data_IF_468252839806
#
_entry.id   IF_468252839806
#
_cell.length_a   1.000
_cell.length_b   1.000
_cell.length_c   1.000
_cell.angle_alpha   90.00
_cell.angle_beta   90.00
_cell.angle_gamma   90.00
#
_symmetry.space_group_name_H-M   'P 1'
#
loop_
_entity.id
_entity.type
_entity.pdbx_description
1 polymer ?
#
# COMPACT_ATOMS: atom_id res chain seq x y z
N UNK A 1 34.34 23.52 28.05
CA UNK A 1 35.09 23.03 26.87
C UNK A 1 34.50 23.51 25.57
N UNK A 2 33.64 24.20 24.56
CA UNK A 2 33.01 23.80 23.31
C UNK A 2 33.39 22.79 22.86
N UNK A 3 32.64 21.97 22.54
CA UNK A 3 33.06 20.97 20.92
C UNK A 3 32.97 21.97 20.10
N UNK A 4 34.11 21.72 19.27
CA UNK A 4 34.21 22.27 18.02
C UNK A 4 33.11 21.30 17.02
N UNK A 5 32.09 22.24 16.67
CA UNK A 5 31.12 21.79 15.71
C UNK A 5 32.10 21.31 14.54
N UNK A 6 32.07 20.08 14.03
CA UNK A 6 32.48 19.58 12.55
C UNK A 6 31.97 20.31 11.61
N UNK A 7 32.78 20.39 10.82
CA UNK A 7 31.83 20.54 9.12
C UNK A 7 31.44 19.32 8.69
N UNK A 8 30.33 19.64 7.81
CA UNK A 8 29.65 18.45 7.26
C UNK A 8 30.55 17.18 6.62
N UNK A 9 31.53 17.51 6.08
CA UNK A 9 32.72 16.76 5.66
C UNK A 9 33.10 16.29 6.85
N UNK A 10 33.03 16.47 7.79
CA UNK A 10 34.12 16.02 8.73
C UNK A 10 33.10 14.84 9.77
N UNK A 11 31.91 15.95 9.98
CA UNK A 11 31.12 14.69 10.30
C UNK A 11 30.57 13.32 9.75
N UNK A 12 30.34 13.60 8.25
CA UNK A 12 30.45 12.68 7.12
C UNK A 12 31.33 11.30 7.45
N UNK A 13 32.42 11.83 7.24
CA UNK A 13 33.93 10.72 8.22
C UNK A 13 33.72 10.05 9.49
N UNK A 14 33.12 11.07 10.09
CA UNK A 14 33.34 10.29 11.44
C UNK A 14 31.82 9.26 11.50
N UNK A 15 30.98 9.39 11.26
CA UNK A 15 29.48 8.70 11.14
C UNK A 15 29.77 7.83 9.63
N UNK A 16 30.28 7.84 9.06
CA UNK A 16 30.76 6.92 7.85
C UNK A 16 31.20 5.54 7.94
N UNK A 17 30.48 4.18 7.88
CA UNK A 17 31.20 3.18 7.61
C UNK A 17 31.92 2.99 6.44
N UNK A 18 33.08 2.20 6.02
CA UNK A 18 33.79 2.01 5.71
C UNK A 18 33.47 1.71 3.91
N UNK A 19 32.03 1.84 3.71
CA UNK A 19 31.73 1.85 2.21
C UNK A 19 31.35 3.44 1.72
N UNK A 20 30.89 4.10 2.25
CA UNK A 20 30.58 5.56 1.72
C UNK A 20 31.54 6.47 1.38
N UNK A 21 31.37 6.60 0.13
CA UNK A 21 32.20 8.06 -0.46
C UNK A 21 31.32 9.27 -0.97
N UNK A 22 32.19 10.22 0.56
CA UNK A 22 31.99 11.26 0.46
C UNK A 22 32.02 12.27 -1.01
N UNK A 23 32.75 11.62 -1.91
CA UNK A 23 33.19 12.52 -2.76
C UNK A 23 31.85 12.51 -4.25
N UNK A 24 31.39 11.42 -3.97
CA UNK A 24 29.71 11.16 -4.37
C UNK A 24 28.72 11.78 -3.77
N UNK A 25 28.36 12.60 -3.01
CA UNK A 25 27.36 12.91 -2.27
C UNK A 25 27.48 14.57 -2.76
N UNK A 26 26.16 15.18 -2.98
CA UNK A 26 26.20 16.53 -3.89
C UNK A 26 25.71 16.80 -3.06
N UNK A 27 26.50 18.54 -3.41
CA UNK A 27 26.44 19.60 -2.52
C UNK A 27 24.89 20.02 -2.23
N UNK A 28 23.86 19.95 -3.24
CA UNK A 28 22.09 20.18 -2.26
C UNK A 28 21.90 19.11 -1.47
N UNK A 29 22.26 18.03 -1.67
CA UNK A 29 22.28 17.20 -0.56
C UNK A 29 22.92 17.27 0.78
N UNK A 30 24.29 17.97 1.11
CA UNK A 30 24.59 18.54 2.05
C UNK A 30 23.47 19.29 2.89
N UNK A 31 23.16 20.42 1.67
CA UNK A 31 22.34 21.57 2.68
C UNK A 31 20.64 20.79 3.13
N UNK A 32 20.21 20.02 3.17
CA UNK A 32 18.67 19.51 2.82
C UNK A 32 19.10 17.80 4.31
N UNK A 33 20.15 17.58 4.58
CA UNK A 33 20.26 16.61 5.48
C UNK A 33 21.53 16.71 6.60
N UNK A 34 22.00 15.74 7.70
CA UNK A 34 22.56 15.98 7.87
C UNK A 34 24.11 14.79 7.41
N UNK A 35 25.27 15.27 8.16
CA UNK A 35 26.16 14.06 7.67
C UNK A 35 26.08 12.44 8.08
N UNK A 36 25.30 12.29 9.24
CA UNK A 36 24.93 10.97 9.62
C UNK A 36 24.37 10.61 8.46
N UNK A 37 22.99 11.53 7.76
CA UNK A 37 21.85 10.59 7.24
C UNK A 37 22.60 10.30 6.39
N UNK A 38 23.53 11.19 5.66
CA UNK A 38 24.17 11.11 4.32
C UNK A 38 25.33 10.01 4.19
N UNK A 39 26.09 9.70 5.61
CA UNK A 39 26.28 8.11 5.38
C UNK A 39 25.72 7.32 5.59
N UNK A 40 24.56 7.22 6.01
CA UNK A 40 24.13 6.17 5.66
C UNK A 40 23.55 5.89 4.66
N UNK A 41 22.78 7.12 4.29
CA UNK A 41 22.25 6.65 2.61
C UNK A 41 23.28 6.39 1.55
N UNK A 42 24.83 7.06 1.66
CA UNK A 42 25.56 6.64 0.98
C UNK A 42 25.97 5.36 1.10
N UNK A 43 26.08 4.65 2.22
CA UNK A 43 26.42 3.28 2.46
C UNK A 43 24.58 2.02 1.92
N UNK A 44 23.84 2.72 2.12
CA UNK A 44 22.57 1.69 1.51
C UNK A 44 22.88 2.35 -0.10
N UNK A 45 23.20 3.15 -0.28
CA UNK A 45 23.29 3.13 -2.39
C UNK A 45 24.73 1.98 -2.70
N UNK A 46 25.58 1.98 -2.00
CA UNK A 46 26.61 1.41 -2.02
C UNK A 46 26.36 -0.20 -2.09
N UNK A 47 25.65 -0.35 -1.33
CA UNK A 47 24.80 -2.20 -1.33
C UNK A 47 23.92 -2.48 -2.07
N UNK A 48 23.60 -1.71 -3.07
CA UNK A 48 22.48 -1.55 -4.05
C UNK A 48 22.76 -2.57 -5.24
N UNK A 49 22.35 -3.12 -5.77
CA UNK A 49 22.70 -3.93 -6.73
C UNK A 49 22.11 -3.23 -8.03
N UNK A 50 22.54 -3.47 -9.33
CA UNK A 50 22.01 -3.03 -10.47
C UNK A 50 21.03 -3.14 -11.11
N UNK A 51 19.50 -2.57 -10.94
CA UNK A 51 18.79 -2.66 -11.14
C UNK A 51 18.12 -2.58 -9.71
N UNK A 52 18.74 -2.60 -8.36
CA UNK A 52 18.06 -2.82 -7.45
C UNK A 52 17.45 -1.67 -7.11
N UNK A 53 16.38 -1.31 -6.07
CA UNK A 53 15.72 -0.20 -5.72
C UNK A 53 15.35 -0.49 -3.68
N UNK A 54 15.60 0.27 -3.29
CA UNK A 54 15.34 0.28 -1.69
C UNK A 54 14.34 1.51 -1.31
N UNK A 55 13.60 1.58 -0.11
CA UNK A 55 12.50 2.50 -0.19
C UNK A 55 12.23 2.75 1.29
N UNK A 56 12.77 4.70 1.97
CA UNK A 56 12.75 4.58 3.47
C UNK A 56 11.66 6.00 3.22
N UNK A 57 10.43 5.38 4.39
CA UNK A 57 9.86 6.43 5.19
C UNK A 57 9.86 6.86 5.77
N UNK A 58 10.01 8.20 5.87
CA UNK A 58 10.25 8.92 7.13
C UNK A 58 9.47 10.18 7.35
N UNK A 59 9.27 10.72 8.69
CA UNK A 59 8.65 11.96 9.11
C UNK A 59 9.96 12.98 9.05
N UNK A 60 10.07 14.42 8.77
CA UNK A 60 10.62 15.27 8.68
C UNK A 60 10.70 15.47 10.08
N UNK A 61 11.99 16.28 10.19
CA UNK A 61 12.56 17.08 11.84
C UNK A 61 11.37 18.08 11.98
N UNK A 62 10.58 18.15 13.23
CA UNK A 62 9.98 19.31 13.28
C UNK A 62 8.07 19.19 12.94
N UNK A 63 8.27 17.90 11.60
CA UNK A 63 7.01 17.88 11.08
C UNK A 63 6.35 16.19 11.22
N UNK A 64 5.84 16.03 12.53
CA UNK A 64 5.66 14.49 12.68
C UNK A 64 4.12 14.10 11.83
N UNK A 65 3.29 14.94 11.53
CA UNK A 65 2.31 14.57 10.77
C UNK A 65 2.33 14.72 9.07
N UNK A 66 4.00 15.02 8.84
CA UNK A 66 4.14 14.33 7.32
C UNK A 66 5.21 13.50 7.14
N UNK A 67 4.92 12.52 6.04
CA UNK A 67 5.66 12.13 5.76
C UNK A 67 6.62 12.27 4.50
N UNK A 68 7.50 11.72 4.18
CA UNK A 68 8.75 11.69 3.01
C UNK A 68 9.12 10.18 2.72
N UNK A 69 9.43 9.77 1.63
CA UNK A 69 9.57 8.75 0.82
C UNK A 69 10.78 8.86 0.13
N UNK A 70 11.84 8.34 0.57
CA UNK A 70 13.33 8.13 -0.49
C UNK A 70 12.68 6.91 -0.75
N UNK A 71 13.78 6.92 -2.69
CA UNK A 71 13.34 5.78 -3.24
C UNK A 71 15.23 5.96 -4.01
N UNK A 72 16.03 5.06 -3.23
CA UNK A 72 17.18 4.87 -3.84
C UNK A 72 17.39 3.89 -4.60
N UNK A 73 17.91 3.86 -5.99
CA UNK A 73 17.87 3.48 -6.86
C UNK A 73 19.18 3.40 -7.99
N UNK A 74 19.98 2.11 -8.46
CA UNK A 74 20.97 2.45 -9.76
C UNK A 74 20.25 2.19 -11.32
N UNK A 75 19.54 2.92 -11.37
CA UNK A 75 18.49 2.97 -12.98
C UNK A 75 18.26 4.09 -12.96
N UNK A 76 17.94 4.95 -14.36
CA UNK A 76 16.91 6.01 -14.64
C UNK A 76 15.65 5.43 -13.83
N UNK A 77 14.96 5.91 -13.06
CA UNK A 77 13.55 6.14 -12.59
C UNK A 77 12.59 7.40 -13.73
N UNK A 78 11.56 6.78 -14.27
CA UNK A 78 10.65 7.49 -14.97
C UNK A 78 9.54 8.47 -13.78
N UNK A 79 8.82 9.42 -13.40
CA UNK A 79 8.34 10.06 -12.62
C UNK A 79 7.01 10.01 -13.50
N UNK A 80 6.59 9.19 -14.63
CA UNK A 80 5.44 8.80 -15.08
C UNK A 80 5.53 7.18 -14.58
N UNK A 81 6.17 6.13 -14.26
CA UNK A 81 5.60 5.26 -13.41
C UNK A 81 5.65 5.10 -12.00
N UNK A 82 6.26 6.32 -11.33
CA UNK A 82 5.96 6.17 -10.14
C UNK A 82 4.91 7.00 -9.17
N UNK A 83 4.66 8.48 -9.64
CA UNK A 83 3.38 8.82 -9.70
C UNK A 83 2.09 8.60 -9.78
N UNK A 84 1.92 7.71 -10.67
CA UNK A 84 1.01 6.80 -10.35
C UNK A 84 0.48 5.70 -9.04
N UNK A 85 1.48 5.17 -8.87
CA UNK A 85 1.45 4.24 -7.81
C UNK A 85 1.14 4.89 -6.20
N UNK A 86 1.61 6.07 -6.80
CA UNK A 86 1.29 7.46 -4.95
C UNK A 86 0.24 7.57 -4.91
N UNK A 87 -0.54 7.96 -6.50
CA UNK A 87 -1.89 8.32 -6.63
C UNK A 87 -2.65 7.43 -6.28
N UNK A 88 -2.18 6.26 -6.72
CA UNK A 88 -3.10 4.72 -6.20
C UNK A 88 -3.84 4.54 -4.71
N UNK A 89 -2.21 5.15 -4.05
CA UNK A 89 -2.68 4.96 -2.36
C UNK A 89 -3.30 6.19 -2.22
N UNK A 90 -4.19 7.46 -2.85
CA UNK A 90 -4.65 8.32 -2.37
C UNK A 90 -3.46 9.39 -2.09
N UNK A 91 -2.93 9.44 -2.42
CA UNK A 91 -1.32 10.22 -1.73
C UNK A 91 -1.52 11.28 -3.09
N UNK A 92 -0.79 12.84 -2.27
CA UNK A 92 -0.65 13.56 -3.16
C UNK A 92 1.02 13.86 -2.74
N UNK A 93 1.48 13.58 -3.95
CA UNK A 93 3.03 14.54 -4.19
C UNK A 93 3.35 15.95 -4.02
N UNK A 94 3.69 16.29 -2.85
CA UNK A 94 4.03 17.81 -2.36
C UNK A 94 5.00 18.67 -2.85
N UNK A 95 6.30 18.28 -3.58
CA UNK A 95 7.56 18.10 -3.73
C UNK A 95 8.43 16.82 -4.33
N UNK A 96 9.47 16.84 -5.08
CA UNK A 96 10.11 15.69 -5.31
C UNK A 96 11.95 16.31 -5.13
N UNK A 97 12.53 15.81 -4.57
CA UNK A 97 14.09 15.93 -4.72
C UNK A 97 15.02 14.59 -5.26
N UNK A 98 15.43 15.38 -6.53
CA UNK A 98 16.47 13.98 -6.74
C UNK A 98 17.93 14.33 -6.38
N UNK A 99 18.51 13.65 -6.48
CA UNK A 99 19.81 13.84 -5.75
C UNK A 99 20.92 12.36 -6.66
N UNK A 100 21.64 13.04 -7.20
CA UNK A 100 22.79 11.94 -7.89
C UNK A 100 24.08 11.55 -7.23
N UNK A 101 24.08 10.58 -7.01
CA UNK A 101 25.07 9.72 -6.20
C UNK A 101 26.23 8.99 -7.17
N UNK A 102 26.70 9.80 -8.27
CA UNK A 102 27.60 8.83 -9.32
C UNK A 102 26.83 8.30 -10.03
N UNK A 103 26.83 6.86 -9.91
CA UNK A 103 25.45 5.93 -10.79
C UNK A 103 24.30 5.86 -10.25
N UNK A 104 24.42 6.37 -8.82
CA UNK A 104 22.99 5.78 -8.40
C UNK A 104 22.26 7.20 -7.95
N UNK A 105 20.88 6.63 -7.69
CA UNK A 105 19.91 8.42 -7.20
C UNK A 105 19.29 7.88 -6.10
N UNK A 106 18.97 9.47 -5.33
CA UNK A 106 17.93 9.14 -4.30
C UNK A 106 16.52 10.40 -4.61
N UNK A 107 15.58 9.87 -4.82
CA UNK A 107 14.27 10.31 -5.11
C UNK A 107 13.56 10.71 -3.75
N UNK A 108 13.52 12.17 -3.29
CA UNK A 108 12.72 12.12 -2.34
C UNK A 108 11.52 12.57 -2.50
N UNK A 109 10.25 11.91 -2.22
CA UNK A 109 9.17 12.13 -2.34
C UNK A 109 8.49 13.21 -1.22
N UNK A 110 8.01 14.56 -0.88
CA UNK A 110 7.15 14.77 0.03
C UNK A 110 5.79 13.79 -0.30
N UNK A 111 4.75 13.32 0.70
CA UNK A 111 4.12 12.87 0.43
C UNK A 111 3.03 13.08 1.69
N UNK A 112 1.53 13.62 0.54
CA UNK A 112 0.34 13.49 1.85
C UNK A 112 -0.67 13.37 1.59
N UNK A 113 -1.40 12.27 2.87
CA UNK A 113 -2.89 11.94 2.42
C UNK A 113 -3.81 12.61 3.17
N UNK A 114 -5.19 12.42 3.15
CA UNK A 114 -5.68 13.50 3.01
C UNK A 114 -5.75 13.61 4.73
N UNK A 115 -5.89 12.93 5.43
CA UNK A 115 -5.47 13.41 7.15
C UNK A 115 -4.20 12.90 7.41
N UNK A 116 -3.53 13.38 8.92
CA UNK A 116 -2.26 12.61 9.33
C UNK A 116 -2.65 11.77 9.74
N UNK A 117 -4.00 11.33 10.75
CA UNK A 117 -4.36 10.58 10.95
C UNK A 117 -4.10 8.84 10.41
N UNK A 118 -3.92 9.06 9.33
CA UNK A 118 -3.39 7.23 8.29
C UNK A 118 -2.62 7.31 7.91
N UNK A 119 -1.98 8.25 8.78
CA UNK A 119 0.10 7.03 9.11
C UNK A 119 -0.12 6.61 10.48
N UNK A 120 -1.08 6.80 11.10
CA UNK A 120 -1.03 6.08 12.37
C UNK A 120 -0.90 4.50 12.11
N UNK A 121 0.09 3.84 12.77
CA UNK A 121 0.68 2.82 12.65
C UNK A 121 0.47 1.92 11.36
N UNK A 122 1.07 2.51 10.50
CA UNK A 122 0.86 2.62 9.12
C UNK A 122 2.34 2.69 8.36
N UNK A 123 3.20 2.76 8.64
CA UNK A 123 4.74 3.29 7.82
C UNK A 123 5.09 1.75 7.15
N UNK A 124 5.08 0.47 8.09
CA UNK A 124 6.00 -0.31 7.34
C UNK A 124 4.61 -1.14 6.13
N UNK A 125 3.75 -0.92 6.73
CA UNK A 125 2.56 -1.35 5.62
C UNK A 125 2.33 -1.06 4.50
N UNK A 126 2.78 -0.15 4.64
CA UNK A 126 2.61 1.20 3.54
C UNK A 126 3.76 1.13 3.15
N UNK A 127 5.02 1.06 3.13
CA UNK A 127 6.10 0.54 2.62
C UNK A 127 6.20 -1.05 2.05
N UNK A 128 5.89 -1.45 2.66
CA UNK A 128 5.30 -2.88 2.11
C UNK A 128 4.54 -3.18 0.65
N UNK A 129 3.38 -2.28 0.93
CA UNK A 129 2.61 -2.35 -0.08
C UNK A 129 3.16 -1.66 -1.36
N UNK A 130 3.47 -0.54 -1.49
CA UNK A 130 4.40 0.38 -2.33
C UNK A 130 5.11 -0.33 -3.10
N UNK A 131 6.18 -1.19 -1.98
CA UNK A 131 7.11 -1.97 -2.86
C UNK A 131 6.26 -3.41 -3.88
N UNK A 132 5.69 -3.59 -3.57
CA UNK A 132 5.06 -4.84 -3.93
C UNK A 132 4.27 -4.19 -5.35
N UNK A 133 3.90 -2.94 -5.05
CA UNK A 133 3.54 -2.29 -6.28
C UNK A 133 4.30 -1.86 -7.16
N UNK A 134 5.49 -1.30 -7.27
CA UNK A 134 6.64 -1.39 -7.68
C UNK A 134 6.83 -2.36 -8.22
N UNK A 135 7.40 -3.47 -7.77
CA UNK A 135 8.13 -4.95 -8.27
C UNK A 135 6.84 -5.86 -9.29
N UNK A 136 5.44 -5.10 -9.23
CA UNK A 136 4.55 -5.27 -10.05
C UNK A 136 4.17 -6.99 -9.19
N UNK A 137 4.10 -7.21 -7.94
CA UNK A 137 3.86 -8.30 -6.76
C UNK A 137 2.43 -8.33 -6.45
N UNK A 138 1.98 -7.36 -6.54
CA UNK A 138 0.75 -6.82 -6.64
C UNK A 138 0.18 -5.57 -7.88
N UNK A 139 -1.19 -5.38 -8.11
CA UNK A 139 -1.61 -4.94 -8.96
C UNK A 139 -1.23 -3.36 -8.57
N UNK A 140 -1.34 -2.20 -9.34
CA UNK A 140 -1.43 -0.83 -9.01
C UNK A 140 -2.53 -0.39 -9.60
N UNK A 141 -3.49 -0.42 -8.17
CA UNK A 141 -5.27 0.52 -8.40
C UNK A 141 -5.77 1.59 -7.23
N UNK A 142 -6.78 1.64 -7.61
CA UNK A 142 -7.24 2.57 -6.31
C UNK A 142 -7.83 1.84 -5.31
N UNK A 143 -7.61 0.39 -5.04
CA UNK A 143 -8.27 -0.20 -3.64
C UNK A 143 -6.84 -0.07 -2.99
N UNK A 144 -5.05 0.37 -3.53
CA UNK A 144 -4.43 0.50 -2.78
C UNK A 144 -4.41 1.31 -1.55
N UNK A 145 -5.52 2.14 -1.65
CA UNK A 145 -5.49 3.15 -0.87
C UNK A 145 -5.92 2.81 0.40
N UNK A 146 -6.67 1.94 0.36
CA UNK A 146 -7.42 1.24 1.49
C UNK A 146 -5.94 0.12 2.60
N UNK A 147 -4.60 0.65 2.15
CA UNK A 147 -3.64 0.27 2.89
C UNK A 147 -4.09 1.53 4.28
N UNK A 148 -3.99 2.39 3.58
CA UNK A 148 -3.83 3.75 4.73
C UNK A 148 -5.06 4.19 5.14
N UNK A 149 -6.19 4.24 4.03
CA UNK A 149 -7.77 4.53 4.72
C UNK A 149 -8.47 3.22 5.41
N UNK A 150 -8.06 2.24 5.34
CA UNK A 150 -9.01 0.49 6.15
C UNK A 150 -7.67 0.49 7.05
N UNK A 151 -6.92 0.73 6.51
CA UNK A 151 -5.59 0.10 7.36
C UNK A 151 -5.46 -1.58 7.15
N UNK A 152 -5.48 -1.63 6.05
CA UNK A 152 -5.15 -3.02 5.51
C UNK A 152 -4.10 -3.43 4.45
N UNK A 153 -4.18 -4.66 5.06
CA UNK A 153 -2.31 -5.67 4.41
C UNK A 153 -2.55 -5.56 2.88
N UNK A 154 -1.72 -5.14 2.37
CA UNK A 154 -1.67 -5.97 0.67
C UNK A 154 -2.20 -7.19 0.13
N UNK A 155 -2.11 -8.12 1.29
CA UNK A 155 -2.82 -9.31 0.64
C UNK A 155 -4.18 -9.27 1.18
N UNK A 156 -4.78 -8.56 2.26
CA UNK A 156 -6.14 -7.98 2.10
C UNK A 156 -6.75 -7.01 0.97
N UNK A 157 -5.86 -6.00 0.37
CA UNK A 157 -6.49 -5.76 -0.60
C UNK A 157 -6.46 -6.44 -1.97
N UNK A 158 -5.91 -7.64 -1.71
CA UNK A 158 -5.83 -8.60 -3.18
C UNK A 158 -7.15 -9.42 -2.69
N UNK A 159 -7.34 -9.78 -1.65
CA UNK A 159 -9.10 -10.45 -1.55
C UNK A 159 -10.18 -10.07 -1.90
N UNK A 160 -10.07 -8.39 -1.91
CA UNK A 160 -10.98 -7.71 -2.01
C UNK A 160 -11.07 -7.31 -3.70
N UNK A 161 -9.60 -7.15 -4.14
CA UNK A 161 -9.73 -6.55 -5.53
C UNK A 161 -10.35 -8.37 -6.39
N UNK A 162 -9.99 -9.42 -6.18
CA UNK A 162 -10.36 -10.55 -6.45
C UNK A 162 -11.62 -10.79 -6.44
N UNK A 163 -12.63 -10.20 -5.08
CA UNK A 163 -13.84 -10.21 -5.01
C UNK A 163 -14.54 -9.26 -5.89
N UNK A 164 -14.16 -8.00 -6.18
CA UNK A 164 -14.21 -7.31 -7.17
C UNK A 164 -14.27 -7.69 -8.64
N UNK A 165 -13.57 -8.43 -8.99
CA UNK A 165 -12.98 -8.98 -10.28
C UNK A 165 -14.33 -9.55 -10.78
N UNK A 166 -14.31 -10.58 -9.35
CA UNK A 166 -15.57 -11.15 -9.63
C UNK A 166 -16.87 -11.08 -9.96
N UNK A 167 -17.44 -10.16 -8.91
CA UNK A 167 -18.70 -8.96 -9.45
C UNK A 167 -18.58 -8.90 -10.67
N UNK A 168 -17.58 -8.48 -11.13
CA UNK A 168 -18.03 -7.57 -12.57
C UNK A 168 -17.71 -8.74 -13.74
N UNK A 169 -17.49 -10.49 -13.36
CA UNK A 169 -17.90 -11.22 -14.12
C UNK A 169 -19.23 -11.83 -13.88
N UNK A 170 -19.29 -11.71 -12.70
CA UNK A 170 -20.75 -12.50 -12.11
C UNK A 170 -22.00 -11.40 -12.89
N UNK A 171 -21.46 -10.10 -13.89
CA UNK A 171 -22.60 -9.36 -14.28
C UNK A 171 -23.53 -8.39 -13.98
N UNK A 172 -22.76 -8.21 -12.48
CA UNK A 172 -23.35 -6.78 -11.21
C UNK A 172 -22.78 -5.29 -13.02
N UNK A 173 -23.71 -4.44 -13.04
CA UNK A 173 -24.00 -3.83 -14.00
C UNK A 173 -22.71 -2.20 -13.85
N UNK A 174 -21.87 -2.68 -13.37
CA UNK A 174 -20.96 -1.47 -12.76
C UNK A 174 -19.64 -2.07 -13.03
N UNK A 175 -18.59 -1.10 -13.62
CA UNK A 175 -17.28 -0.58 -14.09
C UNK A 175 -16.42 -1.21 -12.87
N UNK A 176 -15.35 -1.86 -13.31
CA UNK A 176 -14.52 -1.88 -12.36
C UNK A 176 -13.97 -0.87 -11.08
N UNK A 177 -13.93 0.11 -12.40
CA UNK A 177 -13.24 1.53 -11.82
C UNK A 177 -14.77 2.02 -10.31
N UNK A 178 -16.06 1.79 -10.95
CA UNK A 178 -16.96 2.25 -9.96
C UNK A 178 -16.86 1.48 -8.95
N UNK A 179 -17.09 0.33 -9.05
CA UNK A 179 -16.61 -0.77 -7.92
C UNK A 179 -15.30 -0.80 -6.81
N UNK A 180 -14.10 -0.25 -7.36
CA UNK A 180 -13.14 -0.02 -6.92
C UNK A 180 -13.32 0.73 -5.76
N UNK A 181 -14.02 2.38 -6.42
CA UNK A 181 -13.99 3.67 -5.75
C UNK A 181 -15.35 3.82 -4.69
N UNK A 182 -16.03 2.86 -4.97
CA UNK A 182 -17.32 2.24 -3.65
C UNK A 182 -16.52 1.85 -2.50
N UNK A 183 -15.52 1.12 -2.71
CA UNK A 183 -14.88 0.64 -1.44
C UNK A 183 -13.96 1.54 -0.89
N UNK A 184 -13.43 2.07 -1.59
CA UNK A 184 -12.51 3.37 -1.54
C UNK A 184 -12.96 4.32 -0.51
N UNK A 185 -14.35 4.65 -1.07
CA UNK A 185 -15.42 5.71 -0.26
C UNK A 185 -15.37 5.45 0.94
N UNK A 186 -15.62 3.87 1.48
CA UNK A 186 -16.41 3.47 2.46
C UNK A 186 -15.16 2.50 3.13
N UNK A 187 -14.13 3.49 3.86
CA UNK A 187 -13.06 2.23 4.09
C UNK A 187 -13.54 1.26 5.52
N UNK A 188 -14.23 1.84 6.13
CA UNK A 188 -14.59 0.96 7.05
C UNK A 188 -15.54 -0.05 6.78
N UNK A 189 -16.46 -0.17 6.17
CA UNK A 189 -17.05 -0.87 5.28
C UNK A 189 -16.25 -2.17 4.50
N UNK A 190 -15.18 -1.86 3.84
CA UNK A 190 -14.04 -2.53 3.68
C UNK A 190 -13.58 -3.42 3.98
N UNK A 191 -12.97 -2.69 5.46
CA UNK A 191 -12.22 -3.10 6.72
C UNK A 191 -13.09 -4.73 6.90
N UNK A 192 -14.22 -4.46 7.19
CA UNK A 192 -15.40 -5.13 7.94
C UNK A 192 -15.59 -6.04 6.59
N UNK A 193 -15.52 -6.18 5.32
CA UNK A 193 -15.79 -7.28 4.64
C UNK A 193 -14.81 -8.51 4.60
N UNK A 194 -13.57 -7.87 5.15
CA UNK A 194 -11.88 -7.95 5.44
C UNK A 194 -12.39 -8.90 6.32
N UNK A 195 -12.55 -8.56 7.56
CA UNK A 195 -12.72 -9.08 9.13
C UNK A 195 -13.42 -10.37 8.98
N UNK A 196 -14.92 -10.20 8.07
CA UNK A 196 -15.52 -11.13 7.87
C UNK A 196 -15.23 -12.43 7.12
N UNK A 197 -14.49 -12.07 6.52
CA UNK A 197 -13.76 -12.48 5.13
C UNK A 197 -12.73 -13.93 5.81
N UNK A 198 -12.12 -12.89 6.81
CA UNK A 198 -10.95 -13.96 7.95
C UNK A 198 -11.13 -14.25 8.67
N UNK A 199 -13.00 -13.97 9.36
CA UNK A 199 -13.13 -15.14 10.33
C UNK A 199 -13.92 -16.09 9.65
N UNK A 200 -14.29 -16.21 8.23
CA UNK A 200 -14.60 -17.30 7.91
C UNK A 200 -13.29 -18.68 7.09
N UNK A 201 -12.15 -18.03 6.95
CA UNK A 201 -11.44 -18.71 6.32
C UNK A 201 -10.20 -18.90 7.02
N UNK A 202 -9.62 -17.85 7.95
CA UNK A 202 -8.18 -17.81 8.44
C UNK A 202 -8.19 -18.69 9.60
N UNK A 203 -7.19 -19.67 9.22
CA UNK A 203 -7.05 -20.20 10.65
C UNK A 203 -6.57 -20.05 11.67
N UNK A 204 -6.93 -20.64 13.09
CA UNK A 204 -7.13 -19.87 14.28
C UNK A 204 -7.85 -18.53 14.63
N UNK A 205 -8.22 -18.08 13.99
CA UNK A 205 -8.81 -16.49 14.04
C UNK A 205 -10.29 -17.02 14.75
N UNK A 206 -10.07 -15.96 15.99
CA UNK A 206 -11.47 -16.34 17.23
C UNK A 206 -12.57 -15.56 16.65
N UNK A 207 -12.61 -14.87 16.28
CA UNK A 207 -13.62 -14.22 15.83
C UNK A 207 -15.24 -14.88 15.23
N UNK A 208 -16.37 -14.54 15.70
CA UNK A 208 -17.54 -15.07 15.21
C UNK A 208 -17.93 -14.83 13.85
N UNK A 209 -18.03 -15.56 12.93
CA UNK A 209 -18.16 -14.81 11.30
C UNK A 209 -19.85 -14.66 11.34
N UNK A 210 -20.85 -14.85 12.28
CA UNK A 210 -22.20 -14.55 12.66
C UNK A 210 -22.31 -12.65 12.84
N UNK A 211 -21.77 -12.66 14.06
CA UNK A 211 -21.85 -11.38 14.59
C UNK A 211 -21.09 -10.32 13.25
N UNK A 212 -20.12 -10.79 13.00
CA UNK A 212 -19.59 -9.75 12.09
C UNK A 212 -19.99 -9.46 10.67
N UNK A 213 -20.82 -11.16 9.97
CA UNK A 213 -21.85 -10.72 9.28
C UNK A 213 -23.41 -9.96 9.29
N UNK A 214 -23.73 -10.08 10.33
CA UNK A 214 -24.95 -9.19 10.95
C UNK A 214 -24.11 -7.61 11.16
N UNK A 215 -23.49 -7.32 11.97
CA UNK A 215 -22.86 -5.67 11.65
C UNK A 215 -22.46 -5.53 10.04
N UNK A 216 -22.07 -6.38 9.49
CA UNK A 216 -22.21 -5.98 7.82
C UNK A 216 -23.10 -5.61 7.85
N UNK A 217 -24.58 -6.04 7.24
CA UNK A 217 -25.54 -6.10 7.06
C UNK A 217 -26.26 -4.66 7.56
N UNK A 218 -26.11 -4.50 9.02
CA UNK A 218 -26.25 -3.14 9.09
C UNK A 218 -25.61 -2.08 8.42
N UNK A 219 -24.35 -2.23 8.65
CA UNK A 219 -23.49 -1.42 7.75
C UNK A 219 -23.63 -1.16 6.26
N UNK A 220 -23.86 -2.16 5.62
CA UNK A 220 -24.29 -2.11 4.08
C UNK A 220 -26.12 -1.10 3.97
N UNK A 221 -26.60 -1.43 5.37
CA UNK A 221 -27.78 -0.55 5.33
C UNK A 221 -28.00 1.04 5.73
N UNK A 222 -26.60 1.52 6.08
CA UNK A 222 -25.82 3.12 6.06
C UNK A 222 -25.45 2.99 5.46
N UNK A 223 -25.35 2.50 3.81
CA UNK A 223 -24.52 3.05 2.62
C UNK A 223 -25.34 4.41 2.21
N UNK A 224 -24.51 5.21 1.57
CA UNK A 224 -24.86 6.48 1.52
C UNK A 224 -25.69 6.68 -0.35
N UNK A 225 -26.01 5.58 -1.01
CA UNK A 225 -26.18 5.40 -1.90
C UNK A 225 -26.64 3.86 -2.32
N UNK A 226 -27.68 4.11 -3.29
CA UNK A 226 -28.57 2.69 -3.24
C UNK A 226 -27.53 1.80 -4.41
N UNK A 227 -26.66 2.71 -4.92
CA UNK A 227 -25.65 2.10 -5.94
C UNK A 227 -24.57 1.34 -4.77
N UNK A 228 -23.88 1.88 -3.81
CA UNK A 228 -23.19 1.12 -2.81
C UNK A 228 -23.72 0.44 -2.09
N UNK A 229 -24.96 0.41 -1.73
CA UNK A 229 -25.70 -0.79 -0.67
C UNK A 229 -25.25 -1.55 -1.86
N UNK A 230 -26.00 -1.64 -3.45
CA UNK A 230 -26.14 -2.99 -3.80
C UNK A 230 -24.92 -3.74 -4.31
N UNK A 231 -23.71 -2.98 -4.62
CA UNK A 231 -22.06 -3.08 -4.53
C UNK A 231 -22.26 -3.77 -3.40
N UNK A 232 -21.92 -3.29 -2.04
CA UNK A 232 -21.67 -4.15 -0.96
C UNK A 232 -22.86 -5.50 -0.81
N UNK A 233 -24.01 -5.56 -0.84
CA UNK A 233 -24.84 -7.05 -1.07
C UNK A 233 -24.27 -7.77 -1.90
N UNK A 234 -23.76 -7.03 -3.04
CA UNK A 234 -22.97 -7.94 -3.81
C UNK A 234 -21.84 -8.65 -3.34
N UNK A 235 -20.73 -7.89 -2.96
CA UNK A 235 -19.89 -8.61 -2.08
C UNK A 235 -20.47 -9.92 -0.65
N UNK A 236 -20.69 -8.98 -0.43
CA UNK A 236 -21.56 -10.17 0.68
C UNK A 236 -22.18 -11.35 0.35
N UNK A 237 -22.43 -11.19 -0.84
CA UNK A 237 -22.94 -12.54 -1.59
C UNK A 237 -22.42 -13.31 -1.90
N UNK A 238 -21.13 -12.93 -2.84
CA UNK A 238 -20.32 -13.10 -3.33
C UNK A 238 -19.34 -14.26 -2.20
N UNK A 239 -18.73 -13.57 -0.63
CA UNK A 239 -18.20 -14.22 0.12
C UNK A 239 -19.15 -15.08 1.09
N UNK A 240 -19.91 -14.81 1.26
CA UNK A 240 -21.16 -15.62 1.82
C UNK A 240 -21.44 -17.33 0.62
N UNK A 241 -20.73 -16.61 -0.58
CA UNK A 241 -21.01 -18.22 -1.22
C UNK A 241 -19.52 -19.00 -1.47
N UNK A 242 -18.71 -18.02 -0.63
CA UNK A 242 -17.12 -19.03 -0.76
C UNK A 242 -17.52 -19.74 -0.03
N UNK A 243 -16.74 -21.40 -0.65
CA UNK A 243 -17.04 -22.37 0.23
C UNK A 243 -15.75 -22.57 1.16
N UNK A 244 -14.15 -22.56 0.25
CA UNK A 244 -12.96 -22.00 0.27
C UNK A 244 -11.96 -21.35 -0.41
N UNK A 245 -10.82 -21.21 -0.13
CA UNK A 245 -10.08 -20.51 -0.85
C UNK A 245 -8.54 -20.93 -0.31
N UNK A 246 -7.53 -20.25 -1.03
CA UNK A 246 -6.14 -20.43 -0.18
C UNK A 246 -5.39 -19.25 -0.27
N UNK A 247 -6.32 -18.01 0.28
CA UNK A 247 -5.96 -17.22 0.51
C UNK A 247 -4.92 -17.18 2.18
N UNK A 248 -4.62 -18.02 2.92
CA UNK A 248 -4.09 -18.03 3.76
C UNK A 248 -2.56 -19.32 3.60
N UNK A 249 -2.80 -19.95 2.83
CA UNK A 249 -1.32 -20.88 2.37
C UNK A 249 -0.12 -20.12 1.57
N UNK A 250 0.84 -20.08 2.41
CA UNK A 250 2.07 -19.91 1.79
C UNK A 250 2.92 -20.41 0.83
N UNK A 251 3.26 -19.43 -0.32
CA UNK A 251 4.18 -19.21 -1.47
C UNK A 251 3.02 -19.80 -2.57
N UNK A 252 1.12 -19.70 -2.24
CA UNK A 252 0.39 -19.71 -2.91
C UNK A 252 0.87 -18.81 -4.26
N UNK A 253 1.28 -18.91 -5.51
CA UNK A 253 1.42 -18.23 -6.79
C UNK A 253 0.06 -17.01 -7.27
N UNK A 254 -0.98 -17.67 -7.01
CA UNK A 254 -2.21 -16.74 -7.16
C UNK A 254 -3.40 -17.26 -6.36
N UNK A 255 -4.21 -16.20 -6.33
CA UNK A 255 -5.61 -15.95 -4.97
C UNK A 255 -6.78 -16.83 -5.99
N UNK A 256 -7.40 -18.04 -5.04
CA UNK A 256 -8.52 -19.21 -5.50
C UNK A 256 -9.40 -19.05 -4.71
N UNK A 257 -10.66 -19.37 -5.42
CA UNK A 257 -12.05 -19.60 -4.14
C UNK A 257 -13.00 -20.31 -4.95
N UNK A 258 -13.08 -20.77 -4.20
CA UNK A 258 -13.89 -22.07 -4.78
C UNK A 258 -15.87 -21.91 -4.41
N UNK A 259 -16.38 -21.40 -5.19
CA UNK A 259 -17.65 -20.83 -4.75
C UNK A 259 -19.10 -21.56 -5.22
N UNK A 260 -20.04 -21.48 -4.32
CA UNK A 260 -21.37 -22.13 -4.60
C UNK A 260 -22.10 -21.03 -5.44
N UNK A 261 -22.41 -21.37 -6.67
CA UNK A 261 -23.06 -20.47 -7.40
C UNK A 261 -24.33 -20.17 -7.16
N UNK A 262 -25.40 -21.33 -6.38
CA UNK A 262 -26.62 -21.24 -6.06
C UNK A 262 -26.49 -20.13 -4.88
N UNK A 263 -25.68 -19.84 -4.03
CA UNK A 263 -26.11 -18.53 -2.77
C UNK A 263 -25.88 -17.42 -4.02
N UNK A 264 -25.40 -16.88 -5.14
CA UNK A 264 -25.23 -15.69 -5.68
C UNK A 264 -26.55 -15.17 -6.25
N UNK A 265 -27.59 -14.58 -5.94
CA UNK A 265 -28.66 -14.41 -6.51
C UNK A 265 -28.77 -13.75 -7.85
N UNK A 266 -27.90 -12.94 -8.17
CA UNK A 266 -27.99 -12.04 -8.94
C UNK A 266 -27.06 -12.88 -10.36
N UNK A 267 -26.52 -13.70 -10.38
CA UNK A 267 -26.00 -14.53 -11.30
C UNK A 267 -27.01 -15.03 -12.33
N UNK A 268 -26.86 -14.81 -13.65
CA UNK A 268 -27.58 -14.91 -14.66
C UNK A 268 -27.77 -16.74 -14.96
N UNK A 269 -29.17 -17.21 -15.19
CA UNK A 269 -29.34 -18.38 -15.47
C UNK A 269 -29.02 -18.87 -17.27
N UNK A 270 -28.47 -20.26 -17.27
CA UNK A 270 -28.22 -20.90 -16.32
C UNK A 270 -26.75 -21.03 -15.62
N UNK A 271 -27.02 -21.10 -14.03
CA UNK A 271 -25.71 -21.12 -13.24
C UNK A 271 -24.73 -21.92 -13.19
N UNK A 272 -23.39 -21.74 -13.25
CA UNK A 272 -22.64 -22.96 -12.97
C UNK A 272 -23.54 -23.55 -12.13
N UNK A 273 -22.76 -25.33 -12.04
CA UNK A 273 -23.02 -26.31 -11.64
C UNK A 273 -22.01 -26.27 -10.31
#
# INVERSE_FOLDING_TARGET
>A
VARATLDWDEGFVVAAESAADLSLVPAAYKTEYTPETGARDAARLAKLEPGGFELELYAPEGSPDARRLKVFVREEVSLTRILPIFSNFDLVVTDERPYAFGDAKIFDFGLRAESPERWTDADERFVEAVTAAWTGEIESDSLNALVLSAGLMKSQVAVLRALVGYLRQAGLPFSRTYLRKSLVKNPELARAFVEYFEARFQPGNAADPRELREALVEGVGRAASLDDERIANGLLAVIDAVVRTNAYLTGAASLAFKLEPRRIGFLPEPRPL
#
